data_IF_228256020295
#
_entry.id   IF_228256020295
#
_cell.length_a   1.000
_cell.length_b   1.000
_cell.length_c   1.000
_cell.angle_alpha   90.00
_cell.angle_beta   90.00
_cell.angle_gamma   90.00
#
_symmetry.space_group_name_H-M   'P 1'
#
loop_
_entity.id
_entity.type
_entity.pdbx_description
1 polymer ?
#
# COMPACT_ATOMS: atom_id res chain seq x y z
N UNK A 1 -31.26 -8.14 8.81
CA UNK A 1 -30.26 -7.19 9.12
C UNK A 1 -30.26 -6.66 7.91
N UNK A 2 -30.96 -5.10 8.66
CA UNK A 2 -30.74 -3.69 7.55
C UNK A 2 -29.35 -3.18 7.50
N UNK A 3 -28.13 -3.56 6.59
CA UNK A 3 -27.26 -2.85 6.26
C UNK A 3 -27.62 -1.08 5.71
N UNK A 4 -27.44 -0.18 5.99
CA UNK A 4 -26.72 0.79 5.50
C UNK A 4 -27.00 0.51 3.77
N UNK A 5 -28.04 1.10 2.97
CA UNK A 5 -28.03 0.74 1.60
C UNK A 5 -28.49 1.88 0.72
N UNK A 6 -28.41 2.49 -0.48
CA UNK A 6 -29.33 3.68 -0.92
C UNK A 6 -30.38 3.87 -0.68
N UNK A 7 -31.06 3.17 -0.26
CA UNK A 7 -32.32 3.53 0.30
C UNK A 7 -32.77 3.79 1.38
N UNK A 8 -32.24 3.91 2.62
CA UNK A 8 -31.89 4.31 3.73
C UNK A 8 -32.13 5.79 3.70
N UNK A 9 -32.65 5.75 4.74
CA UNK A 9 -33.21 7.44 4.67
C UNK A 9 -32.65 8.33 4.79
N UNK A 10 -31.15 8.24 5.27
CA UNK A 10 -29.68 9.06 5.67
C UNK A 10 -29.11 9.09 4.37
N UNK A 11 -29.11 8.25 3.68
CA UNK A 11 -28.37 8.08 2.05
C UNK A 11 -29.82 8.86 1.32
N UNK A 12 -30.40 8.76 1.35
CA UNK A 12 -31.59 9.77 0.75
C UNK A 12 -31.19 11.37 0.62
N UNK A 13 -31.65 11.33 2.37
CA UNK A 13 -31.69 12.73 2.70
C UNK A 13 -30.06 13.42 2.35
N UNK A 14 -29.16 12.87 2.90
CA UNK A 14 -27.70 13.12 1.97
C UNK A 14 -27.86 13.90 0.49
N UNK A 15 -28.48 12.65 -0.39
CA UNK A 15 -28.35 12.90 -1.97
C UNK A 15 -29.13 14.17 -2.09
N UNK A 16 -30.28 14.08 -1.50
CA UNK A 16 -31.37 15.59 -1.88
C UNK A 16 -30.82 16.45 -1.30
N UNK A 17 -30.27 16.49 -0.29
CA UNK A 17 -29.15 17.94 0.01
C UNK A 17 -28.60 18.02 -0.55
N UNK A 18 -27.36 17.20 -0.97
CA UNK A 18 -26.19 17.80 -2.14
C UNK A 18 -26.86 18.08 -3.49
N UNK A 19 -27.81 17.97 -3.87
CA UNK A 19 -28.24 18.41 -5.51
C UNK A 19 -29.14 19.65 -5.24
N UNK A 20 -30.19 19.60 -3.65
CA UNK A 20 -30.91 20.67 -3.23
C UNK A 20 -30.05 22.21 -3.27
N UNK A 21 -28.83 21.95 -2.58
CA UNK A 21 -27.46 23.42 -2.33
C UNK A 21 -26.68 23.29 -3.82
N UNK A 22 -26.59 22.35 -4.57
CA UNK A 22 -25.86 21.92 -5.81
C UNK A 22 -24.05 21.94 -4.91
N UNK A 23 -24.23 20.82 -4.10
CA UNK A 23 -22.90 20.83 -3.51
C UNK A 23 -21.98 20.01 -4.69
N UNK A 24 -20.56 19.47 -4.55
CA UNK A 24 -20.11 18.53 -5.10
C UNK A 24 -20.00 17.31 -4.42
N UNK A 25 -19.61 17.51 -2.87
CA UNK A 25 -20.09 16.78 -2.25
C UNK A 25 -20.25 16.63 -0.78
N UNK A 26 -21.35 15.83 -0.30
CA UNK A 26 -21.03 15.67 0.97
C UNK A 26 -20.80 14.29 1.79
N UNK A 27 -19.93 14.63 3.22
CA UNK A 27 -19.86 13.72 4.14
C UNK A 27 -20.04 13.71 5.18
N UNK A 28 -20.57 12.68 5.53
CA UNK A 28 -20.99 12.05 7.09
C UNK A 28 -20.01 11.47 7.28
N UNK A 29 -19.44 11.23 8.32
CA UNK A 29 -18.82 10.75 9.73
C UNK A 29 -19.69 10.77 10.70
N UNK A 30 -19.83 9.24 10.85
CA UNK A 30 -20.49 8.96 12.33
C UNK A 30 -19.51 8.09 13.38
N UNK A 31 -19.76 8.35 14.73
CA UNK A 31 -18.96 7.39 15.69
C UNK A 31 -20.03 7.34 16.78
N UNK A 32 -19.52 5.61 16.97
CA UNK A 32 -19.99 5.06 18.68
C UNK A 32 -19.23 4.62 19.52
N UNK A 33 -18.55 5.40 20.41
CA UNK A 33 -17.57 4.78 21.54
C UNK A 33 -17.91 4.14 22.61
N UNK A 34 -16.88 4.00 23.31
CA UNK A 34 -16.91 3.75 24.35
C UNK A 34 -17.56 2.37 25.39
N UNK A 35 -17.80 1.49 24.59
CA UNK A 35 -19.43 0.67 24.99
C UNK A 35 -20.97 0.85 24.34
N UNK A 36 -20.77 2.08 23.70
CA UNK A 36 -22.12 2.35 22.91
C UNK A 36 -22.88 3.72 23.71
N UNK A 37 -21.34 4.19 24.92
CA UNK A 37 -22.27 5.33 25.66
C UNK A 37 -22.25 6.41 24.42
N UNK A 38 -20.86 6.95 23.96
CA UNK A 38 -20.36 8.07 23.42
C UNK A 38 -21.19 7.86 21.55
N UNK A 39 -21.87 8.86 21.70
CA UNK A 39 -22.00 9.20 19.80
C UNK A 39 -21.83 10.40 19.78
N UNK A 40 -21.09 10.61 18.49
CA UNK A 40 -20.40 11.70 17.47
C UNK A 40 -20.74 11.76 16.30
N UNK A 41 -21.43 12.73 15.39
CA UNK A 41 -22.07 12.94 14.50
C UNK A 41 -20.88 14.38 13.65
N UNK A 42 -20.16 14.15 12.16
CA UNK A 42 -20.09 15.63 11.60
C UNK A 42 -20.43 15.19 10.18
N UNK A 43 -20.76 16.59 10.06
CA UNK A 43 -21.63 16.50 8.54
C UNK A 43 -20.65 17.67 7.83
N UNK A 44 -19.81 16.90 6.63
CA UNK A 44 -19.35 18.02 5.66
C UNK A 44 -19.91 18.41 4.60
N UNK A 45 -19.82 19.69 4.36
CA UNK A 45 -20.06 19.98 2.72
C UNK A 45 -19.22 20.71 1.96
N UNK A 46 -18.99 20.21 0.88
CA UNK A 46 -18.13 20.57 -0.53
C UNK A 46 -18.46 21.19 -2.00
N UNK A 47 -19.11 22.57 -1.62
CA UNK A 47 -19.14 23.16 -2.87
C UNK A 47 -18.49 23.09 -4.32
N UNK A 48 -18.96 23.53 -5.17
CA UNK A 48 -18.24 23.36 -6.13
C UNK A 48 -16.83 23.89 -6.13
N UNK A 49 -16.29 25.00 -5.69
CA UNK A 49 -15.42 25.87 -5.88
C UNK A 49 -14.11 25.27 -4.94
N UNK A 50 -14.55 23.94 -4.29
CA UNK A 50 -13.76 23.02 -3.04
C UNK A 50 -14.25 23.99 -1.62
N UNK A 51 -14.48 24.92 -1.48
CA UNK A 51 -15.40 25.47 -0.22
C UNK A 51 -15.94 24.44 0.52
N UNK A 52 -15.46 24.76 2.15
CA UNK A 52 -16.17 23.41 3.50
C UNK A 52 -16.66 24.24 4.18
N UNK A 53 -18.07 23.88 4.64
CA UNK A 53 -18.78 24.03 5.29
C UNK A 53 -19.55 22.95 6.04
N UNK A 54 -19.50 23.26 7.85
CA UNK A 54 -20.10 22.14 8.72
C UNK A 54 -21.57 22.10 8.82
N UNK A 55 -22.28 21.07 8.77
CA UNK A 55 -23.75 20.95 9.15
C UNK A 55 -24.30 20.22 10.48
N UNK A 56 -25.21 20.22 10.63
CA UNK A 56 -26.06 18.75 11.29
C UNK A 56 -26.82 17.95 10.81
N UNK A 57 -26.72 17.11 11.08
CA UNK A 57 -27.75 15.35 10.83
C UNK A 57 -29.53 16.06 11.71
N UNK A 58 -30.10 16.08 10.93
CA UNK A 58 -31.57 16.16 11.42
C UNK A 58 -31.72 14.92 11.71
N UNK A 59 -32.68 15.02 12.84
CA UNK A 59 -32.79 14.27 14.29
C UNK A 59 -33.53 13.14 13.45
N UNK A 60 -34.33 13.11 12.84
CA UNK A 60 -34.82 11.25 12.13
C UNK A 60 -33.60 10.91 11.54
N UNK A 61 -32.99 11.48 10.94
CA UNK A 61 -31.77 10.78 10.07
C UNK A 61 -30.83 10.30 11.31
N UNK A 62 -30.63 11.75 12.46
CA UNK A 62 -29.59 10.88 13.30
C UNK A 62 -29.96 9.63 14.32
N UNK A 63 -31.35 9.61 14.51
CA UNK A 63 -31.24 8.36 15.30
C UNK A 63 -31.36 7.39 14.90
N UNK A 64 -31.65 7.16 13.39
CA UNK A 64 -31.46 6.18 12.05
C UNK A 64 -30.07 5.42 12.07
N UNK A 65 -28.95 6.67 12.29
CA UNK A 65 -27.60 6.53 11.96
C UNK A 65 -27.42 6.09 13.47
N UNK A 66 -27.74 6.58 14.83
CA UNK A 66 -27.27 6.29 16.28
C UNK A 66 -27.75 4.41 16.36
N UNK A 67 -28.99 4.09 15.39
CA UNK A 67 -29.58 2.83 15.77
C UNK A 67 -29.01 1.74 15.04
N UNK A 68 -28.50 2.13 13.90
CA UNK A 68 -27.51 1.07 13.05
C UNK A 68 -26.25 0.94 14.33
N UNK A 69 -25.90 1.48 14.15
CA UNK A 69 -24.42 1.63 14.83
C UNK A 69 -24.75 1.07 16.22
N UNK A 70 -25.64 1.06 17.01
CA UNK A 70 -25.78 0.64 18.57
C UNK A 70 -26.25 -1.24 18.30
N UNK A 71 -26.89 -1.26 17.31
CA UNK A 71 -27.22 -2.42 16.19
C UNK A 71 -26.12 -3.12 16.19
N UNK A 72 -25.34 -2.68 15.44
CA UNK A 72 -24.23 -3.06 14.77
C UNK A 72 -23.03 -3.72 16.11
N UNK A 73 -23.06 -2.31 17.16
CA UNK A 73 -22.08 -3.27 18.35
C UNK A 73 -22.98 -4.66 19.32
N UNK A 74 -24.57 -4.30 19.27
CA UNK A 74 -25.18 -5.13 19.96
C UNK A 74 -25.18 -6.60 19.43
N UNK A 75 -24.73 -6.65 17.46
CA UNK A 75 -24.26 -8.36 17.43
C UNK A 75 -22.89 -8.46 18.08
N UNK A 76 -22.17 -8.02 18.50
CA UNK A 76 -20.38 -8.18 18.89
C UNK A 76 -20.45 -7.10 19.71
N UNK A 77 -19.86 -7.02 20.87
CA UNK A 77 -19.67 -6.00 21.98
C UNK A 77 -17.87 -6.26 21.60
N UNK A 78 -17.07 -7.31 21.14
CA UNK A 78 -15.99 -7.31 20.92
C UNK A 78 -14.92 -6.15 20.08
N UNK A 79 -16.00 -5.60 19.16
CA UNK A 79 -16.22 -5.26 17.98
C UNK A 79 -15.24 -3.63 18.36
N UNK A 80 -15.24 -3.19 19.46
CA UNK A 80 -14.79 -2.28 20.39
C UNK A 80 -15.60 -0.98 19.50
N UNK A 81 -14.93 0.29 19.21
CA UNK A 81 -15.29 1.73 18.82
C UNK A 81 -16.15 1.18 17.28
N UNK A 82 -17.25 2.12 16.70
CA UNK A 82 -17.74 1.88 15.57
C UNK A 82 -17.62 2.84 14.94
N UNK A 83 -17.58 3.27 13.68
CA UNK A 83 -17.36 4.33 12.78
C UNK A 83 -17.99 3.86 11.43
N UNK A 84 -18.92 4.97 11.40
CA UNK A 84 -19.74 5.03 9.91
C UNK A 84 -19.33 6.43 9.11
N UNK A 85 -18.71 6.00 7.58
CA UNK A 85 -18.82 7.36 6.58
C UNK A 85 -19.55 6.56 5.86
N UNK A 86 -20.47 7.92 5.52
CA UNK A 86 -21.28 8.13 4.16
C UNK A 86 -20.57 9.15 3.16
N UNK A 87 -20.60 9.02 1.70
CA UNK A 87 -20.06 10.12 1.15
C UNK A 87 -21.19 10.32 0.24
N UNK A 88 -21.76 11.18 -0.19
CA UNK A 88 -22.33 11.45 -1.14
C UNK A 88 -21.83 12.60 -2.61
N UNK A 89 -21.50 12.10 -3.92
CA UNK A 89 -20.71 13.10 -4.44
C UNK A 89 -22.27 13.49 -6.10
N UNK A 90 -22.16 14.36 -5.94
CA UNK A 90 -23.30 14.49 -7.30
C UNK A 90 -23.64 13.75 -8.35
N UNK A 91 -22.75 13.24 -8.67
CA UNK A 91 -22.70 12.38 -10.14
C UNK A 91 -22.28 11.19 -9.66
N UNK A 92 -21.99 10.49 -8.25
CA UNK A 92 -21.54 9.31 -8.38
C UNK A 92 -22.38 8.66 -7.37
N UNK A 93 -22.27 7.43 -7.17
CA UNK A 93 -22.96 6.33 -6.26
C UNK A 93 -22.51 6.53 -4.82
N UNK A 94 -23.35 6.24 -4.02
CA UNK A 94 -23.00 6.85 -2.67
C UNK A 94 -22.04 5.45 -2.34
N UNK A 95 -20.98 6.37 -1.27
CA UNK A 95 -19.68 5.42 -0.91
C UNK A 95 -20.29 5.21 0.73
N UNK A 96 -20.53 4.22 1.09
CA UNK A 96 -20.76 3.82 2.37
C UNK A 96 -20.05 2.48 3.12
N UNK A 97 -19.14 3.23 4.48
CA UNK A 97 -18.52 2.24 4.66
C UNK A 97 -18.86 2.33 6.57
N UNK A 98 -18.74 1.27 6.46
CA UNK A 98 -18.94 0.76 8.71
C UNK A 98 -17.32 0.05 8.61
N UNK A 99 -16.90 0.48 9.54
CA UNK A 99 -15.98 -0.12 10.22
C UNK A 99 -15.69 -0.22 11.66
N UNK A 100 -14.79 -1.12 12.37
CA UNK A 100 -15.27 -1.28 13.52
C UNK A 100 -13.64 -1.63 13.63
N UNK A 101 -13.27 -1.58 15.38
CA UNK A 101 -12.04 -1.39 15.66
C UNK A 101 -11.31 -2.97 15.67
N UNK A 102 -11.88 -3.60 16.08
CA UNK A 102 -11.70 -5.01 15.63
C UNK A 102 -10.84 -5.54 14.70
N UNK A 103 -11.95 -4.99 13.42
CA UNK A 103 -11.62 -5.34 12.22
C UNK A 103 -9.80 -4.55 11.55
N UNK A 104 -10.07 -3.01 12.12
CA UNK A 104 -9.07 -2.21 11.89
C UNK A 104 -7.65 -2.87 12.45
N UNK A 105 -7.74 -3.35 13.56
CA UNK A 105 -6.79 -3.59 14.70
C UNK A 105 -6.48 -5.11 13.76
N UNK A 106 -7.10 -6.34 13.44
CA UNK A 106 -6.67 -6.94 11.91
C UNK A 106 -5.94 -6.64 10.96
N UNK A 107 -6.52 -5.79 9.89
CA UNK A 107 -5.72 -4.99 8.97
C UNK A 107 -4.58 -4.46 9.53
N UNK A 108 -4.44 -3.86 10.64
CA UNK A 108 -3.13 -2.97 11.12
C UNK A 108 -2.18 -4.26 11.78
N UNK A 109 -2.64 -5.32 12.24
CA UNK A 109 -1.55 -6.52 12.40
C UNK A 109 -1.24 -7.39 10.98
N UNK A 110 -2.24 -7.68 10.15
CA UNK A 110 -1.46 -8.14 9.32
C UNK A 110 -0.92 -7.49 8.35
N UNK A 111 -1.31 -6.32 7.59
CA UNK A 111 -0.10 -5.02 7.66
C UNK A 111 1.18 -5.00 8.39
N UNK A 112 1.51 -5.44 9.72
CA UNK A 112 2.65 -5.13 10.63
C UNK A 112 3.19 -6.69 10.38
N UNK A 113 2.45 -7.63 10.40
CA UNK A 113 3.15 -8.77 9.96
C UNK A 113 3.58 -9.06 8.48
N UNK A 114 2.87 -8.69 7.32
CA UNK A 114 3.36 -8.35 5.77
C UNK A 114 4.91 -7.65 5.73
N UNK A 115 4.57 -6.70 6.87
CA UNK A 115 5.92 -5.62 7.30
C UNK A 115 7.10 -6.59 7.52
N UNK A 116 7.00 -6.93 9.01
CA UNK A 116 7.85 -7.79 9.40
C UNK A 116 8.55 -8.70 8.84
N UNK A 117 7.48 -9.63 7.93
CA UNK A 117 7.74 -10.69 6.86
C UNK A 117 8.18 -10.48 6.27
N UNK A 118 8.61 -8.50 5.47
CA UNK A 118 9.15 -8.44 4.30
C UNK A 118 11.04 -7.77 5.06
N UNK A 119 10.71 -8.03 6.28
CA UNK A 119 11.83 -7.52 6.74
C UNK A 119 12.68 -8.73 7.04
N UNK A 120 12.14 -9.88 7.46
CA UNK A 120 12.88 -11.15 7.74
C UNK A 120 13.41 -12.24 6.42
N UNK A 121 13.15 -11.47 5.24
CA UNK A 121 13.32 -11.82 3.95
C UNK A 121 14.93 -11.82 3.76
N UNK A 122 15.74 -13.06 3.17
CA UNK A 122 17.26 -12.85 3.10
C UNK A 122 18.39 -11.39 2.09
N UNK A 123 17.09 -10.54 1.46
CA UNK A 123 17.30 -9.65 0.90
C UNK A 123 16.58 -8.30 1.47
N UNK A 124 15.87 -8.78 2.45
CA UNK A 124 14.61 -7.92 3.11
C UNK A 124 15.02 -6.16 3.63
N UNK A 125 14.26 -5.56 3.41
CA UNK A 125 13.85 -3.68 3.12
C UNK A 125 15.12 -3.28 3.51
N UNK A 126 15.96 -3.29 4.41
CA UNK A 126 17.60 -2.98 4.85
C UNK A 126 18.50 -3.46 4.02
N UNK A 127 18.91 -4.54 3.17
CA UNK A 127 19.84 -4.74 2.52
C UNK A 127 19.46 -3.84 1.01
N UNK A 128 18.11 -3.76 0.75
CA UNK A 128 17.63 -3.34 -0.62
C UNK A 128 17.76 -1.84 -0.64
N UNK A 129 17.97 -1.35 0.89
CA UNK A 129 18.20 0.49 0.98
C UNK A 129 19.56 0.47 0.86
N UNK A 130 20.79 -0.44 1.26
CA UNK A 130 22.35 -0.03 0.87
C UNK A 130 22.44 -0.29 -0.14
N UNK A 131 21.80 -1.63 -1.26
CA UNK A 131 22.04 -1.45 -2.87
C UNK A 131 21.89 -0.42 -2.99
N UNK A 132 20.67 0.57 -2.85
CA UNK A 132 19.81 1.75 -3.50
C UNK A 132 21.06 2.78 -3.29
N UNK A 133 21.52 2.60 -1.85
CA UNK A 133 22.43 4.18 -1.80
C UNK A 133 23.72 3.63 -2.25
N UNK A 134 24.41 2.64 -2.45
CA UNK A 134 25.75 2.59 -3.48
C UNK A 134 25.06 3.20 -4.98
N UNK A 135 24.14 2.39 -5.20
CA UNK A 135 24.07 3.13 -6.73
C UNK A 135 23.36 4.58 -6.55
N UNK A 136 22.90 4.98 -5.66
CA UNK A 136 22.78 6.59 -5.72
C UNK A 136 23.73 7.46 -5.49
N UNK A 137 24.51 6.73 -5.11
CA UNK A 137 25.78 7.28 -4.88
C UNK A 137 27.16 6.93 -6.13
N UNK A 138 26.48 6.50 -7.20
CA UNK A 138 26.97 6.32 -8.90
C UNK A 138 28.38 5.16 -8.46
N UNK A 139 27.60 4.26 -7.83
CA UNK A 139 28.31 2.74 -7.64
C UNK A 139 27.53 1.92 -8.18
N UNK A 140 28.08 0.80 -9.12
CA UNK A 140 27.70 -0.19 -9.77
C UNK A 140 28.24 -1.30 -9.02
N UNK A 141 27.10 -2.33 -8.90
CA UNK A 141 27.01 -4.01 -8.63
C UNK A 141 26.94 -4.81 -9.45
N UNK A 142 28.17 -5.36 -9.47
CA UNK A 142 28.29 -6.44 -10.67
C UNK A 142 28.47 -7.72 -10.80
N UNK A 143 28.25 -8.86 -11.41
CA UNK A 143 29.00 -10.34 -10.87
C UNK A 143 29.06 -10.88 -12.65
N UNK A 144 30.70 -11.37 -12.36
CA UNK A 144 30.67 -12.01 -14.05
C UNK A 144 29.99 -13.41 -13.50
N UNK A 145 29.14 -13.69 -15.40
CA UNK A 145 28.70 -14.50 -15.90
C UNK A 145 29.50 -15.17 -16.39
N UNK A 146 30.45 -14.99 -17.45
CA UNK A 146 31.54 -15.20 -18.11
C UNK A 146 32.69 -14.53 -18.21
N UNK A 147 33.98 -14.73 -17.29
CA UNK A 147 34.89 -13.77 -17.19
C UNK A 147 35.73 -13.60 -18.59
N UNK A 148 35.52 -14.63 -19.89
CA UNK A 148 36.14 -14.54 -21.26
C UNK A 148 35.09 -13.84 -22.17
N UNK A 149 34.05 -13.26 -21.86
CA UNK A 149 33.28 -12.81 -22.49
C UNK A 149 33.30 -11.51 -22.27
N UNK A 150 33.47 -10.73 -21.01
CA UNK A 150 33.43 -9.97 -20.21
C UNK A 150 32.04 -9.39 -20.30
N UNK A 151 30.43 -10.29 -19.96
CA UNK A 151 29.85 -10.27 -20.03
C UNK A 151 29.20 -10.34 -18.25
N UNK A 152 28.70 -9.07 -17.51
CA UNK A 152 28.27 -9.03 -16.34
C UNK A 152 26.52 -8.92 -16.00
N UNK A 153 26.70 -9.79 -15.03
CA UNK A 153 25.34 -9.52 -14.24
C UNK A 153 25.12 -8.09 -13.58
N UNK A 154 24.64 -7.06 -13.84
CA UNK A 154 24.42 -5.75 -12.92
C UNK A 154 23.31 -5.10 -12.70
N UNK A 155 23.72 -4.08 -11.50
CA UNK A 155 22.41 -3.15 -11.02
C UNK A 155 23.45 -2.30 -11.09
N UNK A 156 22.64 -1.20 -11.79
CA UNK A 156 23.08 0.22 -12.21
C UNK A 156 21.81 1.26 -12.02
N UNK A 157 22.23 2.92 -11.86
CA UNK A 157 21.76 3.67 -11.85
C UNK A 157 21.63 4.41 -13.15
N UNK A 158 21.59 4.30 -14.39
CA UNK A 158 21.48 5.52 -15.63
C UNK A 158 21.55 7.08 -14.77
N UNK A 159 21.98 7.76 -15.51
CA UNK A 159 21.67 9.17 -15.92
C UNK A 159 20.76 10.10 -15.72
N UNK A 160 19.61 9.17 -16.71
CA UNK A 160 18.07 9.43 -16.40
C UNK A 160 17.36 8.84 -14.99
N UNK A 161 18.41 8.78 -14.18
CA UNK A 161 17.29 8.41 -12.44
C UNK A 161 17.20 7.46 -12.25
N UNK A 162 16.70 6.64 -12.99
CA UNK A 162 16.05 4.85 -13.23
C UNK A 162 16.86 3.99 -12.06
N UNK A 163 16.48 2.62 -11.69
CA UNK A 163 17.34 1.71 -11.57
C UNK A 163 17.19 0.51 -12.57
N UNK A 164 18.56 -0.33 -12.83
CA UNK A 164 17.93 -0.93 -13.34
C UNK A 164 18.84 -2.68 -12.93
N UNK A 165 18.46 -3.93 -13.89
CA UNK A 165 18.93 -5.05 -13.45
C UNK A 165 18.73 -5.33 -14.93
N UNK A 166 19.72 -6.10 -15.04
CA UNK A 166 19.82 -6.73 -16.41
C UNK A 166 21.89 -7.05 -16.62
N UNK A 167 21.87 -6.89 -17.74
CA UNK A 167 23.12 -7.86 -18.68
C UNK A 167 24.27 -6.73 -18.71
N UNK A 168 25.23 -6.21 -18.86
CA UNK A 168 26.14 -5.43 -18.81
C UNK A 168 27.30 -5.80 -19.58
N UNK A 169 28.30 -5.41 -20.81
CA UNK A 169 28.90 -5.85 -21.65
C UNK A 169 30.22 -4.99 -21.32
N UNK A 170 31.69 -5.30 -21.45
CA UNK A 170 32.63 -4.95 -21.35
C UNK A 170 33.15 -3.75 -22.23
N UNK A 171 32.39 -3.72 -23.60
CA UNK A 171 32.44 -2.69 -24.43
C UNK A 171 31.30 -1.74 -24.55
N UNK A 172 30.64 -1.86 -23.00
CA UNK A 172 29.60 -0.57 -22.76
C UNK A 172 28.27 -0.39 -23.19
N UNK A 173 28.25 -1.79 -23.66
CA UNK A 173 26.37 -2.63 -24.19
C UNK A 173 25.61 -2.56 -22.64
N UNK A 174 24.24 -2.55 -23.01
CA UNK A 174 23.83 -3.08 -21.77
C UNK A 174 22.27 -3.63 -22.26
N UNK A 175 22.23 -5.11 -21.30
CA UNK A 175 20.19 -5.23 -22.04
C UNK A 175 19.90 -5.37 -20.68
N UNK A 176 18.89 -4.31 -20.35
CA UNK A 176 18.34 -4.34 -19.56
C UNK A 176 17.27 -5.25 -19.46
N UNK A 177 16.94 -5.96 -18.39
CA UNK A 177 16.01 -7.16 -18.02
C UNK A 177 14.71 -6.48 -17.15
N UNK A 178 15.11 -5.70 -16.21
CA UNK A 178 14.09 -4.89 -15.46
C UNK A 178 14.46 -3.29 -15.12
N UNK A 179 13.45 -2.97 -15.23
CA UNK A 179 13.92 -1.29 -14.90
C UNK A 179 12.89 -0.60 -14.08
N UNK A 180 13.30 0.28 -13.08
CA UNK A 180 12.84 0.78 -11.75
C UNK A 180 12.77 2.03 -12.10
N UNK A 181 11.48 3.25 -12.27
CA UNK A 181 11.46 4.51 -12.27
C UNK A 181 11.32 5.30 -11.47
N UNK A 182 11.42 4.18 -9.88
CA UNK A 182 11.55 5.10 -8.42
C UNK A 182 12.76 3.91 -7.90
N UNK A 183 13.13 4.40 -7.10
CA UNK A 183 14.02 4.34 -5.54
C UNK A 183 12.81 2.96 -4.81
N UNK A 184 11.96 3.49 -4.44
CA UNK A 184 11.45 2.30 -4.08
C UNK A 184 10.19 1.53 -4.45
N UNK A 185 10.35 1.45 -5.92
CA UNK A 185 10.03 0.30 -6.74
C UNK A 185 11.04 -0.67 -7.07
N UNK A 186 12.20 -0.44 -6.74
CA UNK A 186 13.48 -1.08 -6.48
C UNK A 186 13.93 -1.68 -5.50
N UNK A 187 13.56 -0.53 -4.16
CA UNK A 187 14.17 -1.13 -3.00
C UNK A 187 12.63 -2.79 -2.59
N UNK A 188 11.80 -2.34 -3.49
CA UNK A 188 10.47 -2.93 -3.40
C UNK A 188 10.71 -4.54 -4.04
N UNK A 189 10.83 -4.41 -5.09
CA UNK A 189 11.72 -5.26 -5.97
C UNK A 189 12.84 -6.57 -5.58
N UNK A 190 13.75 -5.22 -5.45
CA UNK A 190 15.23 -6.49 -4.38
C UNK A 190 14.57 -6.99 -3.19
N UNK A 191 13.87 -6.40 -2.56
CA UNK A 191 13.67 -6.81 -1.18
C UNK A 191 12.36 -8.18 -0.91
N UNK A 192 11.99 -8.38 -2.37
CA UNK A 192 11.15 -9.67 -2.43
C UNK A 192 11.71 -10.85 -2.79
N UNK A 193 13.17 -10.44 -3.36
CA UNK A 193 14.10 -11.70 -4.03
C UNK A 193 14.55 -12.55 -3.32
N UNK A 194 14.97 -13.80 -3.06
CA UNK A 194 15.70 -14.48 -2.68
C UNK A 194 16.57 -14.99 -3.30
N UNK A 195 17.90 -15.85 -2.49
CA UNK A 195 19.42 -16.38 -3.33
C UNK A 195 18.69 -17.25 -4.66
N UNK A 196 17.68 -18.46 -3.89
CA UNK A 196 16.61 -19.03 -5.01
C UNK A 196 16.01 -18.67 -6.29
N UNK A 197 15.78 -16.95 -5.84
CA UNK A 197 14.66 -16.64 -7.82
C UNK A 197 15.86 -15.86 -8.40
N UNK A 198 17.18 -15.50 -7.79
CA UNK A 198 17.92 -15.14 -8.64
C UNK A 198 19.18 -16.53 -9.22
N UNK A 199 19.32 -17.39 -8.43
CA UNK A 199 19.43 -18.61 -9.21
C UNK A 199 18.69 -19.17 -10.13
N UNK A 200 17.42 -19.47 -10.21
CA UNK A 200 16.44 -20.03 -11.13
C UNK A 200 16.15 -18.59 -12.23
N UNK A 201 16.23 -17.62 -11.95
CA UNK A 201 15.83 -16.18 -12.85
C UNK A 201 16.29 -16.82 -14.81
N UNK A 202 17.73 -16.88 -14.74
CA UNK A 202 18.44 -17.54 -16.24
C UNK A 202 17.68 -18.76 -16.75
N UNK A 203 17.94 -19.93 -15.74
CA UNK A 203 17.91 -21.32 -16.03
C UNK A 203 17.00 -21.93 -15.47
N UNK A 204 15.47 -21.57 -15.50
CA UNK A 204 14.44 -22.37 -14.41
C UNK A 204 14.76 -23.66 -14.50
N UNK A 205 15.28 -24.20 -15.58
CA UNK A 205 14.69 -25.87 -15.98
C UNK A 205 16.12 -26.59 -15.97
N UNK A 206 17.57 -25.80 -15.66
CA UNK A 206 18.41 -26.15 -15.49
C UNK A 206 19.37 -26.27 -14.25
N UNK A 207 18.75 -27.61 -12.94
CA UNK A 207 19.72 -26.70 -11.67
C UNK A 207 20.93 -26.98 -11.44
N UNK A 208 21.80 -27.04 -12.56
CA UNK A 208 23.50 -27.55 -12.34
C UNK A 208 23.72 -26.05 -12.85
N UNK A 209 22.86 -25.23 -13.57
CA UNK A 209 23.17 -23.72 -13.57
C UNK A 209 22.97 -22.56 -12.93
N UNK A 210 22.03 -23.11 -11.79
CA UNK A 210 21.64 -22.03 -10.57
C UNK A 210 22.42 -21.87 -9.80
N UNK A 211 22.51 -20.58 -9.94
CA UNK A 211 23.82 -19.91 -9.01
C UNK A 211 25.18 -19.57 -8.97
N UNK A 212 25.09 -19.59 -10.95
CA UNK A 212 26.15 -19.36 -11.47
C UNK A 212 26.27 -17.92 -11.71
N UNK A 213 27.43 -17.04 -11.98
CA UNK A 213 27.11 -15.67 -12.37
C UNK A 213 25.85 -14.75 -11.98
N UNK A 214 25.07 -15.28 -10.94
CA UNK A 214 24.41 -14.56 -10.26
C UNK A 214 24.63 -13.52 -8.77
N UNK A 215 23.70 -12.84 -8.32
CA UNK A 215 23.61 -12.18 -7.17
C UNK A 215 23.47 -13.02 -5.99
N UNK A 216 23.82 -13.07 -4.90
CA UNK A 216 23.64 -13.81 -3.51
C UNK A 216 23.69 -12.81 -2.76
N UNK A 217 23.23 -13.29 -1.28
CA UNK A 217 22.97 -12.28 0.40
C UNK A 217 25.30 -12.25 0.09
N UNK A 218 25.72 -13.65 0.18
CA UNK A 218 27.39 -13.15 0.71
C UNK A 218 27.62 -11.97 -0.21
N UNK A 219 27.24 -12.00 -1.53
CA UNK A 219 27.91 -10.72 -2.73
C UNK A 219 27.36 -9.47 -1.97
N UNK A 220 25.85 -9.07 -1.78
CA UNK A 220 25.43 -8.04 -1.07
C UNK A 220 26.34 -8.01 0.03
N UNK A 221 26.26 -8.76 1.19
CA UNK A 221 26.74 -8.55 2.27
C UNK A 221 28.62 -7.74 2.40
N UNK A 222 28.97 -8.60 1.28
CA UNK A 222 30.49 -8.01 1.45
C UNK A 222 30.51 -6.40 0.45
N UNK A 223 30.08 -6.49 0.58
CA UNK A 223 29.63 -5.31 -1.17
C UNK A 223 28.93 -3.82 0.06
N UNK A 224 27.87 -4.52 0.74
CA UNK A 224 27.43 -2.83 1.93
C UNK A 224 28.13 -3.08 2.75
N UNK A 225 28.62 -3.66 3.68
CA UNK A 225 29.86 -3.51 4.63
C UNK A 225 28.83 -4.62 5.59
N UNK A 226 27.96 -5.37 5.27
CA UNK A 226 27.42 -6.25 6.37
C UNK A 226 28.16 -7.20 6.86
N UNK A 227 28.50 -7.92 7.97
CA UNK A 227 29.07 -9.26 8.24
C UNK A 227 27.77 -9.96 8.15
N UNK A 228 27.22 -11.21 7.98
CA UNK A 228 26.46 -12.01 7.48
C UNK A 228 26.13 -12.59 8.86
#
# INVERSE_FOLDING_TARGET
>A
MESLNEHSDVVRWLRAECASRQLARIELSASLKHQAEVYDDTLIFTAPDGALTFGALPEAQREQVQALLRQHHAADPARGNIELSVVCEANLAPRILLTDELRKQREEREQARAEAHFDARPYGRALALRVAEILDAGGELSVAIDPRDGVFRALWKPGDGTYVHGLRYAQGDSQPTATFASREEFIRWLAQRSDEVFAKEAHPDDPRMWGLGTFNRAFFARKTGRRS
#
